data_IF_320699040901
#
_entry.id   IF_320699040901
#
_cell.length_a   1.000
_cell.length_b   1.000
_cell.length_c   1.000
_cell.angle_alpha   90.00
_cell.angle_beta   90.00
_cell.angle_gamma   90.00
#
_symmetry.space_group_name_H-M   'P 1'
#
loop_
_entity.id
_entity.type
_entity.pdbx_description
1 polymer ?
#
# COMPACT_ATOMS: atom_id res chain seq x y z
N UNK A 1 -10.38 6.17 -13.98
CA UNK A 1 -9.55 4.86 -14.51
C UNK A 1 -9.64 4.63 -15.83
N UNK A 2 -8.74 4.63 -16.77
CA UNK A 2 -8.45 4.57 -17.80
C UNK A 2 -8.52 2.57 -18.06
N UNK A 3 -9.63 2.46 -18.18
CA UNK A 3 -10.57 1.16 -18.51
C UNK A 3 -10.31 0.69 -20.19
N UNK A 4 -9.55 0.01 -20.75
CA UNK A 4 -9.06 -0.67 -22.23
C UNK A 4 -10.63 -0.33 -23.14
N UNK A 5 -12.02 -0.95 -22.44
CA UNK A 5 -12.88 -1.17 -23.33
C UNK A 5 -14.33 -0.12 -22.57
N UNK A 6 -13.78 0.80 -22.38
CA UNK A 6 -14.95 2.19 -22.29
C UNK A 6 -16.04 2.31 -22.96
N UNK A 7 -15.55 2.12 -24.26
CA UNK A 7 -16.01 2.33 -25.15
C UNK A 7 -17.79 1.43 -25.33
N UNK A 8 -17.40 0.06 -24.80
CA UNK A 8 -18.30 -1.05 -25.07
C UNK A 8 -19.00 -1.05 -23.89
N UNK A 9 -18.70 -0.76 -22.42
CA UNK A 9 -19.20 -0.08 -21.20
C UNK A 9 -20.13 1.20 -21.65
N UNK A 10 -19.97 1.85 -22.65
CA UNK A 10 -21.00 3.20 -22.58
C UNK A 10 -21.77 3.22 -23.08
N UNK A 11 -21.85 2.14 -24.63
CA UNK A 11 -22.54 1.38 -25.37
C UNK A 11 -24.01 0.81 -24.78
N UNK A 12 -23.18 -0.25 -24.17
CA UNK A 12 -23.95 -0.99 -22.96
C UNK A 12 -24.87 -0.21 -21.92
N UNK A 13 -24.46 0.78 -21.42
CA UNK A 13 -25.31 1.75 -20.12
C UNK A 13 -25.95 2.40 -20.82
N UNK A 14 -26.04 2.88 -22.27
CA UNK A 14 -26.74 3.70 -23.01
C UNK A 14 -28.07 2.90 -23.09
N UNK A 15 -27.95 1.50 -23.65
CA UNK A 15 -28.95 0.49 -24.13
C UNK A 15 -29.78 -0.32 -22.39
N UNK A 16 -28.86 -0.01 -21.57
CA UNK A 16 -29.77 -0.86 -20.66
C UNK A 16 -31.09 -0.40 -20.01
N UNK A 17 -31.12 0.89 -19.74
CA UNK A 17 -32.30 1.20 -19.13
C UNK A 17 -33.48 1.14 -20.05
N UNK A 18 -33.21 1.10 -21.65
CA UNK A 18 -34.71 0.21 -22.24
C UNK A 18 -34.77 -0.81 -21.86
N UNK A 19 -34.06 -1.42 -22.22
CA UNK A 19 -33.95 -3.01 -21.59
C UNK A 19 -34.54 -3.95 -20.45
N UNK A 20 -34.19 -2.98 -19.26
CA UNK A 20 -34.48 -3.12 -18.32
C UNK A 20 -36.29 -2.48 -18.22
N UNK A 21 -36.70 -1.68 -18.50
CA UNK A 21 -37.98 -1.43 -18.51
C UNK A 21 -38.83 -2.05 -19.57
N UNK A 22 -38.28 -3.00 -20.47
CA UNK A 22 -38.42 -3.99 -21.56
C UNK A 22 -38.93 -5.38 -21.18
N UNK A 23 -38.67 -5.20 -19.48
CA UNK A 23 -38.62 -6.42 -18.76
C UNK A 23 -37.21 -7.58 -18.69
N UNK A 24 -36.15 -6.91 -19.71
CA UNK A 24 -35.10 -7.65 -19.47
C UNK A 24 -34.11 -8.05 -18.31
N UNK A 25 -33.94 -9.63 -17.63
CA UNK A 25 -33.47 -9.81 -16.33
C UNK A 25 -31.90 -9.36 -16.51
N UNK A 26 -31.98 -8.55 -15.84
CA UNK A 26 -30.55 -7.58 -15.81
C UNK A 26 -29.85 -8.11 -14.35
N UNK A 27 -28.88 -8.35 -14.39
CA UNK A 27 -28.12 -8.21 -12.82
C UNK A 27 -27.83 -7.54 -11.84
N UNK A 28 -28.13 -7.50 -10.91
CA UNK A 28 -28.49 -6.94 -9.49
C UNK A 28 -27.56 -5.66 -9.17
N UNK A 29 -26.11 -5.98 -9.55
CA UNK A 29 -24.87 -5.04 -9.63
C UNK A 29 -25.23 -4.06 -10.81
N UNK A 30 -25.58 -4.55 -12.17
CA UNK A 30 -25.79 -3.00 -12.93
C UNK A 30 -27.14 -2.62 -12.81
N UNK A 31 -28.20 -3.19 -12.05
CA UNK A 31 -29.26 -2.46 -11.42
C UNK A 31 -28.70 -1.02 -10.47
N UNK A 32 -28.26 -1.71 -9.54
CA UNK A 32 -27.73 -0.87 -8.32
C UNK A 32 -26.80 0.24 -9.01
N UNK A 33 -25.88 -0.09 -9.40
CA UNK A 33 -24.76 0.93 -10.04
C UNK A 33 -25.75 1.72 -10.69
N UNK A 34 -26.62 1.77 -11.91
CA UNK A 34 -27.05 2.45 -12.97
C UNK A 34 -27.86 3.68 -12.24
N UNK A 35 -29.10 2.62 -11.18
CA UNK A 35 -29.82 3.60 -9.97
C UNK A 35 -29.63 4.54 -8.92
N UNK A 36 -27.98 4.33 -9.07
CA UNK A 36 -27.23 4.92 -7.73
C UNK A 36 -27.31 4.54 -6.73
N UNK A 37 -28.20 3.22 -6.57
CA UNK A 37 -28.81 2.43 -4.90
C UNK A 37 -27.60 2.38 -4.01
N UNK A 38 -26.50 2.61 -4.08
CA UNK A 38 -25.17 2.19 -3.66
C UNK A 38 -24.36 3.16 -2.66
N UNK A 39 -24.48 2.66 -1.63
CA UNK A 39 -23.63 3.80 -0.44
C UNK A 39 -22.10 3.53 -0.97
N UNK A 40 -21.46 4.81 -0.01
CA UNK A 40 -20.34 4.48 -0.44
C UNK A 40 -19.42 3.56 0.66
N UNK A 41 -18.82 2.61 0.59
CA UNK A 41 -17.46 1.92 1.38
C UNK A 41 -17.48 0.60 0.40
N UNK A 42 -17.14 -0.55 0.93
CA UNK A 42 -16.84 -1.74 0.26
C UNK A 42 -17.32 -2.08 -0.67
N UNK A 43 -19.05 -2.72 -0.40
CA UNK A 43 -20.05 -2.74 -1.12
C UNK A 43 -19.97 -1.42 -2.52
N UNK A 44 -19.88 -0.90 -2.94
CA UNK A 44 -19.70 0.03 -3.87
C UNK A 44 -18.38 -0.37 -4.81
N UNK A 45 -17.11 -0.33 -4.08
CA UNK A 45 -15.99 -0.58 -5.00
C UNK A 45 -16.21 -2.26 -5.53
N UNK A 46 -17.02 -3.06 -4.73
CA UNK A 46 -17.44 -4.45 -5.57
C UNK A 46 -18.31 -4.28 -6.86
N UNK A 47 -19.13 -3.59 -6.29
CA UNK A 47 -20.69 -3.36 -7.77
C UNK A 47 -19.73 -2.52 -9.08
N UNK A 48 -19.18 -1.56 -8.68
CA UNK A 48 -18.42 -0.74 -9.47
C UNK A 48 -17.99 -1.32 -10.52
N UNK A 49 -16.97 -2.03 -10.17
CA UNK A 49 -15.78 -3.05 -10.85
C UNK A 49 -16.97 -4.19 -11.61
N UNK A 50 -18.07 -4.97 -10.75
CA UNK A 50 -18.74 -5.97 -11.36
C UNK A 50 -19.29 -5.39 -12.20
N UNK A 51 -20.10 -4.13 -12.14
CA UNK A 51 -20.78 -3.27 -13.34
C UNK A 51 -19.75 -3.61 -14.56
N UNK A 52 -18.89 -2.94 -14.32
CA UNK A 52 -17.91 -2.95 -15.47
C UNK A 52 -17.43 -3.69 -16.47
N UNK A 53 -17.41 -5.19 -15.31
CA UNK A 53 -17.07 -6.28 -15.96
C UNK A 53 -18.37 -6.59 -17.03
N UNK A 54 -19.67 -6.77 -16.11
CA UNK A 54 -20.63 -7.01 -16.96
C UNK A 54 -21.36 -6.82 -17.88
N UNK A 55 -20.68 -5.11 -17.92
CA UNK A 55 -21.10 -4.12 -19.35
C UNK A 55 -20.18 -4.20 -20.23
N UNK A 56 -19.22 -5.12 -20.34
CA UNK A 56 -17.71 -5.17 -20.93
C UNK A 56 -17.74 -6.39 -21.83
N UNK A 57 -18.71 -6.25 -22.94
CA UNK A 57 -18.71 -7.47 -24.38
C UNK A 57 -17.70 -8.23 -23.57
N UNK A 58 -16.31 -7.42 -24.53
CA UNK A 58 -15.10 -8.39 -24.14
C UNK A 58 -14.45 -9.07 -22.69
N UNK A 59 -14.92 -8.85 -21.89
CA UNK A 59 -14.98 -9.51 -20.65
C UNK A 59 -16.12 -10.14 -19.88
N UNK A 60 -17.65 -9.76 -20.32
CA UNK A 60 -18.39 -10.37 -19.50
C UNK A 60 -18.82 -11.71 -18.94
N UNK A 61 -18.57 -12.33 -19.86
CA UNK A 61 -18.06 -13.98 -19.30
C UNK A 61 -16.78 -13.98 -18.29
N UNK A 62 -16.52 -13.87 -17.58
CA UNK A 62 -15.82 -13.67 -16.50
C UNK A 62 -16.81 -13.12 -15.33
N UNK A 63 -17.63 -12.86 -15.26
CA UNK A 63 -18.54 -12.72 -13.89
C UNK A 63 -17.96 -11.61 -12.85
N UNK A 64 -19.22 -11.68 -11.89
CA UNK A 64 -18.73 -10.98 -10.70
C UNK A 64 -17.26 -12.01 -9.89
N UNK A 65 -16.44 -11.33 -9.54
CA UNK A 65 -15.56 -11.50 -8.50
C UNK A 65 -16.00 -12.45 -7.54
N UNK A 66 -15.74 -13.71 -7.40
CA UNK A 66 -15.60 -14.40 -6.09
C UNK A 66 -15.44 -14.18 -5.06
N UNK A 67 -14.41 -13.33 -4.73
CA UNK A 67 -13.99 -12.82 -3.21
C UNK A 67 -14.10 -11.09 -3.56
N UNK A 68 -14.07 -10.32 -2.28
CA UNK A 68 -14.17 -9.05 -2.21
C UNK A 68 -13.05 -8.01 -2.58
N UNK A 69 -11.65 -8.90 -2.48
CA UNK A 69 -10.48 -8.53 -2.34
C UNK A 69 -9.67 -8.91 -3.61
N UNK A 70 -10.68 -9.30 -4.37
CA UNK A 70 -9.66 -9.78 -6.13
C UNK A 70 -9.28 -8.42 -6.78
N UNK A 71 -8.63 -8.68 -7.45
CA UNK A 71 -8.23 -7.55 -8.49
C UNK A 71 -8.70 -8.43 -9.54
N UNK A 72 -8.42 -7.37 -10.67
CA UNK A 72 -8.72 -7.75 -12.45
C UNK A 72 -7.57 -7.60 -13.05
N UNK A 73 -7.40 -8.50 -13.84
CA UNK A 73 -6.25 -8.58 -14.41
C UNK A 73 -6.73 -8.67 -16.11
N UNK A 74 -5.93 -8.31 -17.04
CA UNK A 74 -6.23 -8.32 -18.47
C UNK A 74 -4.36 -8.44 -19.31
N UNK A 75 -4.20 -8.57 -20.39
CA UNK A 75 -2.59 -9.19 -20.90
C UNK A 75 -2.11 -7.66 -21.05
N UNK A 76 -3.11 -6.69 -20.85
CA UNK A 76 -2.22 -5.21 -20.85
C UNK A 76 -2.02 -4.10 -19.76
N UNK A 77 -3.06 -4.49 -19.02
CA UNK A 77 -3.50 -4.24 -17.69
C UNK A 77 -3.40 -4.53 -16.17
N UNK A 78 -3.55 -3.87 -15.09
CA UNK A 78 -4.43 -4.95 -14.14
C UNK A 78 -5.23 -4.14 -13.27
N UNK A 79 -5.94 -4.26 -12.36
CA UNK A 79 -6.44 -3.41 -11.90
C UNK A 79 -6.83 -4.17 -10.12
N UNK A 80 -6.58 -3.16 -9.31
CA UNK A 80 -6.13 -4.43 -7.67
C UNK A 80 -6.58 -2.70 -6.61
N UNK A 81 -7.42 -3.76 -5.70
CA UNK A 81 -8.42 -2.57 -4.59
C UNK A 81 -6.94 -1.80 -4.24
N UNK A 82 -7.75 -0.67 -3.20
CA UNK A 82 -6.98 0.29 -2.56
C UNK A 82 -6.37 -0.50 -1.63
N UNK A 83 -7.41 -1.89 -1.09
CA UNK A 83 -7.09 -2.39 -0.15
C UNK A 83 -6.38 -3.51 -0.25
N UNK A 84 -5.92 -4.02 -1.37
CA UNK A 84 -4.91 -4.98 -1.80
C UNK A 84 -3.35 -4.67 -1.23
N UNK A 85 -2.45 -5.50 -1.36
CA UNK A 85 -1.29 -5.02 -1.24
C UNK A 85 -0.67 -4.65 -2.61
N UNK A 86 -0.84 -5.17 -3.71
CA UNK A 86 -0.91 -4.76 -5.09
C UNK A 86 -1.25 -3.08 -5.23
N UNK A 87 -2.60 -3.08 -5.10
CA UNK A 87 -2.81 -1.67 -4.87
C UNK A 87 -2.13 -0.61 -4.03
N UNK A 88 -1.70 -1.01 -2.78
CA UNK A 88 -1.33 0.09 -1.99
C UNK A 88 0.67 -0.16 -2.47
N UNK A 89 1.09 -0.71 -2.61
CA UNK A 89 2.65 -0.78 -3.29
C UNK A 89 2.40 -0.08 -4.78
N UNK A 90 1.63 -0.48 -5.52
CA UNK A 90 1.49 0.20 -7.22
C UNK A 90 1.50 1.38 -7.31
N UNK A 91 0.07 2.40 -6.71
CA UNK A 91 -0.79 3.06 -6.41
C UNK A 91 0.33 4.42 -6.35
N UNK A 92 1.49 4.20 -6.11
CA UNK A 92 2.68 5.25 -6.64
C UNK A 92 3.22 5.03 -8.06
N UNK A 93 2.70 4.71 -9.15
CA UNK A 93 3.48 4.37 -9.77
C UNK A 93 2.78 5.33 -10.43
N UNK A 94 3.59 6.31 -11.92
CA UNK A 94 2.87 7.52 -12.64
C UNK A 94 1.39 6.51 -13.85
N UNK A 95 1.15 7.42 -13.66
CA UNK A 95 -0.09 7.30 -14.49
C UNK A 95 -1.40 6.33 -13.94
N UNK A 96 -1.00 5.95 -12.88
CA UNK A 96 -1.96 5.06 -12.01
C UNK A 96 -2.69 5.92 -11.23
N UNK A 97 -4.01 6.00 -10.91
CA UNK A 97 -5.26 6.70 -10.18
C UNK A 97 -5.64 5.78 -9.31
N UNK A 98 -6.95 6.36 -8.28
CA UNK A 98 -7.68 5.53 -7.61
C UNK A 98 -9.45 5.95 -7.95
N UNK A 99 -9.94 5.48 -7.85
CA UNK A 99 -11.28 5.81 -8.05
C UNK A 99 -12.22 4.35 -7.64
N UNK A 100 -13.29 5.04 -6.76
CA UNK A 100 -14.11 3.99 -6.14
C UNK A 100 -13.60 3.35 -5.24
N UNK A 101 -12.51 3.07 -4.61
CA UNK A 101 -11.97 1.88 -4.18
C UNK A 101 -10.85 1.25 -4.95
N UNK A 102 -10.73 1.44 -5.97
CA UNK A 102 -9.29 0.68 -6.87
C UNK A 102 -8.56 1.71 -7.33
N UNK A 103 -7.77 0.82 -8.00
CA UNK A 103 -6.03 1.55 -8.45
C UNK A 103 -5.94 0.68 -9.46
N UNK A 104 -5.67 2.08 -10.76
CA UNK A 104 -5.13 0.95 -11.87
C UNK A 104 -5.58 2.61 -13.06
N UNK A 105 -4.91 2.28 -14.49
CA UNK A 105 -4.69 1.02 -14.67
C UNK A 105 -3.32 0.70 -14.29
N UNK A 106 -2.66 -0.19 -13.57
CA UNK A 106 -1.67 -0.75 -13.36
C UNK A 106 -0.88 -1.71 -14.35
N UNK A 107 0.42 -1.51 -14.35
CA UNK A 107 1.12 -2.50 -15.28
C UNK A 107 0.64 -4.23 -15.49
N UNK A 108 0.87 -4.81 -16.57
CA UNK A 108 0.48 -5.93 -16.31
C UNK A 108 0.78 -6.92 -15.67
N UNK A 109 0.36 -8.43 -15.65
CA UNK A 109 1.05 -9.50 -15.01
C UNK A 109 1.49 -10.69 -15.18
N UNK A 110 2.54 -11.47 -15.06
CA UNK A 110 2.86 -12.74 -15.19
C UNK A 110 2.20 -13.26 -14.24
N UNK A 111 2.48 -15.21 -14.77
CA UNK A 111 2.22 -16.04 -13.90
C UNK A 111 3.06 -17.17 -13.89
N UNK A 112 3.42 -17.75 -12.76
CA UNK A 112 3.75 -18.79 -12.07
C UNK A 112 3.35 -19.95 -11.50
N UNK A 113 2.84 -21.27 -11.67
CA UNK A 113 2.70 -21.71 -13.56
C UNK A 113 2.16 -20.44 -14.58
N UNK A 114 2.28 -20.82 -15.90
CA UNK A 114 1.59 -20.29 -16.67
C UNK A 114 0.12 -20.80 -16.40
N UNK A 115 -0.95 -19.90 -16.80
CA UNK A 115 -2.15 -20.11 -16.93
C UNK A 115 -2.63 -21.31 -17.30
N UNK A 116 -3.54 -22.10 -17.31
CA UNK A 116 -3.87 -23.20 -17.77
C UNK A 116 -4.81 -22.88 -19.29
N UNK A 117 -5.41 -21.85 -18.82
CA UNK A 117 -6.41 -20.74 -20.05
C UNK A 117 -5.56 -19.39 -19.82
N UNK A 118 -4.49 -19.65 -21.01
CA UNK A 118 -3.79 -18.19 -21.17
C UNK A 118 -4.63 -17.48 -21.95
N UNK A 119 -4.78 -15.67 -21.87
CA UNK A 119 -5.38 -14.45 -22.37
C UNK A 119 -5.16 -14.94 -23.94
N UNK A 120 -6.89 -15.10 -24.96
CA UNK A 120 -6.66 -14.67 -26.01
C UNK A 120 -7.90 -14.12 -26.64
N UNK A 121 -8.29 -14.49 -27.68
CA UNK A 121 -9.63 -14.04 -28.38
C UNK A 121 -10.95 -14.28 -26.99
N UNK A 122 -11.29 -15.40 -26.53
CA UNK A 122 -12.19 -16.15 -25.56
C UNK A 122 -12.05 -16.21 -24.37
N UNK A 123 -10.61 -15.50 -23.97
CA UNK A 123 -10.61 -14.76 -22.54
C UNK A 123 -9.78 -13.14 -22.38
N UNK A 124 -10.03 -12.65 -22.64
CA UNK A 124 -9.60 -11.03 -22.29
C UNK A 124 -9.01 -10.36 -20.50
N UNK A 125 -9.75 -11.39 -19.78
CA UNK A 125 -9.45 -11.03 -18.33
C UNK A 125 -9.46 -11.91 -17.25
N UNK A 126 -9.42 -11.58 -16.57
CA UNK A 126 -9.66 -12.69 -14.80
C UNK A 126 -9.55 -12.42 -13.76
N UNK A 127 -10.55 -12.15 -12.96
CA UNK A 127 -10.22 -11.92 -11.29
C UNK A 127 -9.13 -12.57 -10.96
N UNK A 128 -8.47 -11.98 -10.30
CA UNK A 128 -7.24 -12.65 -8.95
C UNK A 128 -7.18 -12.43 -7.89
N UNK A 129 -6.79 -13.30 -6.70
CA UNK A 129 -6.79 -12.66 -5.46
C UNK A 129 -5.22 -12.76 -5.00
N UNK A 130 -4.67 -11.94 -4.60
CA UNK A 130 -4.04 -12.05 -3.81
C UNK A 130 -3.00 -12.58 -2.59
N UNK A 131 -2.46 -13.16 -1.96
CA UNK A 131 -2.48 -13.90 -0.84
C UNK A 131 -1.67 -13.06 -0.07
N UNK A 132 -2.04 -11.74 1.08
CA UNK A 132 -0.86 -11.25 2.20
C UNK A 132 -1.58 -11.28 3.53
N UNK A 133 -0.90 -11.42 4.06
CA UNK A 133 -0.98 -11.58 5.94
C UNK A 133 -0.94 -9.79 5.91
N UNK A 134 -1.91 -9.72 6.65
CA UNK A 134 -2.48 -8.35 7.33
C UNK A 134 -1.08 -7.78 8.44
N UNK A 135 -0.84 -7.06 8.18
CA UNK A 135 -0.30 -6.24 9.26
C UNK A 135 -0.69 -5.10 9.93
N UNK A 136 -1.41 -5.50 11.26
CA UNK A 136 -1.42 -5.12 12.17
C UNK A 136 -1.21 -3.36 12.65
N UNK A 137 -1.74 -2.06 12.59
CA UNK A 137 -1.20 -1.08 12.72
C UNK A 137 -0.40 -0.72 14.54
N UNK A 138 -1.02 -1.62 15.08
CA UNK A 138 -0.40 -1.53 16.45
C UNK A 138 -0.11 -2.88 16.47
N UNK A 139 0.57 -3.64 17.55
CA UNK A 139 0.58 -5.17 17.93
C UNK A 139 0.17 -5.78 19.19
N UNK A 140 -0.59 -6.54 18.87
CA UNK A 140 -2.26 -6.95 20.04
C UNK A 140 -1.85 -6.80 21.22
N UNK A 141 -1.80 -6.28 22.38
CA UNK A 141 -1.88 -5.99 23.80
C UNK A 141 -1.14 -7.71 24.12
N UNK A 142 0.06 -8.19 24.56
CA UNK A 142 0.43 -9.74 25.14
C UNK A 142 -0.93 -9.74 25.89
N UNK A 143 -0.94 -11.09 25.87
CA UNK A 143 -1.97 -12.04 26.21
C UNK A 143 -2.32 -11.51 27.62
N UNK A 144 -1.27 -11.30 28.65
CA UNK A 144 -1.51 -10.86 29.74
C UNK A 144 -1.37 -9.46 30.13
N UNK A 145 -1.33 -8.82 29.34
CA UNK A 145 -1.04 -7.20 29.48
C UNK A 145 -2.52 -6.94 29.28
N UNK A 146 -3.05 -6.70 31.19
CA UNK A 146 -4.40 -6.22 31.09
C UNK A 146 -4.09 -4.82 31.98
N UNK A 147 -3.20 -4.04 31.11
CA UNK A 147 -2.84 -2.80 31.85
C UNK A 147 -3.68 -2.14 30.72
N UNK A 148 -4.15 -1.22 30.86
CA UNK A 148 -4.96 0.03 29.92
C UNK A 148 -3.68 1.53 30.57
N UNK A 149 -3.22 1.71 29.34
CA UNK A 149 -1.62 2.44 29.16
C UNK A 149 -2.51 3.59 28.65
N UNK A 150 -3.60 4.32 29.41
CA UNK A 150 -4.25 5.84 29.37
C UNK A 150 -3.18 7.00 29.09
N UNK A 151 -1.97 6.95 29.41
CA UNK A 151 -0.27 7.77 28.75
C UNK A 151 -0.60 7.13 27.17
N UNK A 152 -0.67 8.29 26.48
CA UNK A 152 0.04 7.90 25.33
C UNK A 152 1.47 8.75 25.24
N UNK A 153 2.19 7.84 25.56
CA UNK A 153 3.77 7.96 26.27
C UNK A 153 4.72 6.96 25.49
N UNK A 154 4.90 7.19 24.39
CA UNK A 154 5.89 6.90 23.27
C UNK A 154 6.52 7.78 22.63
N UNK A 155 6.09 9.52 22.41
CA UNK A 155 6.67 10.39 22.17
C UNK A 155 7.80 10.65 23.13
N UNK A 156 8.93 11.40 22.96
CA UNK A 156 10.21 11.68 23.74
C UNK A 156 10.70 11.05 25.27
N UNK A 157 10.72 9.94 24.66
CA UNK A 157 11.19 8.71 26.16
C UNK A 157 12.23 8.92 26.43
N UNK A 158 13.50 9.61 25.33
CA UNK A 158 14.71 10.05 26.17
C UNK A 158 14.71 11.08 26.19
N UNK A 159 13.55 11.88 26.64
CA UNK A 159 13.38 13.23 27.20
C UNK A 159 12.97 12.80 29.02
N UNK A 160 12.99 11.87 28.70
CA UNK A 160 12.41 11.09 30.32
C UNK A 160 13.86 11.25 30.58
N UNK A 161 13.93 12.00 32.68
CA UNK A 161 14.81 11.53 32.98
C UNK A 161 15.50 9.77 33.26
N UNK A 162 16.78 9.85 33.07
CA UNK A 162 17.22 8.40 33.17
C UNK A 162 17.94 8.18 34.91
N UNK A 163 17.97 7.14 34.81
CA UNK A 163 18.03 6.32 37.00
C UNK A 163 19.13 7.67 37.28
N UNK A 164 20.60 7.68 36.07
CA UNK A 164 21.45 8.47 36.52
C UNK A 164 21.24 9.86 36.57
N UNK A 165 20.47 10.46 35.61
CA UNK A 165 19.74 11.75 35.33
C UNK A 165 18.72 12.04 36.82
N UNK A 166 18.24 10.92 37.68
CA UNK A 166 17.50 11.36 38.94
C UNK A 166 18.67 11.68 39.92
N UNK A 167 19.69 11.23 40.01
CA UNK A 167 20.73 11.49 40.81
C UNK A 167 21.39 12.92 40.87
N UNK A 168 21.03 13.81 39.72
CA UNK A 168 21.33 15.10 39.51
C UNK A 168 20.56 16.06 38.68
N UNK A 169 19.39 16.02 39.12
CA UNK A 169 18.13 16.56 38.76
C UNK A 169 18.35 17.95 37.81
N UNK A 170 19.21 18.62 39.18
CA UNK A 170 19.13 20.11 38.34
C UNK A 170 20.08 20.77 37.22
N UNK A 171 21.15 19.29 37.10
CA UNK A 171 21.99 19.25 35.62
C UNK A 171 20.87 18.78 34.73
N UNK A 172 19.96 17.74 34.59
CA UNK A 172 19.11 17.61 33.87
C UNK A 172 17.98 18.42 33.31
N UNK A 173 17.37 18.92 34.32
CA UNK A 173 16.84 20.36 34.01
C UNK A 173 17.97 21.68 32.97
N UNK A 174 19.17 22.11 33.35
CA UNK A 174 19.99 22.91 32.89
C UNK A 174 19.98 22.21 31.44
N UNK A 175 20.46 21.25 31.05
CA UNK A 175 20.42 20.42 30.07
C UNK A 175 19.34 20.95 28.96
N UNK A 176 18.30 20.04 29.44
CA UNK A 176 17.14 20.37 28.90
C UNK A 176 17.04 21.64 28.81
N UNK A 177 16.66 22.80 28.99
CA UNK A 177 16.44 24.49 28.82
C UNK A 177 17.61 24.46 28.36
N UNK A 178 18.45 24.38 27.79
CA UNK A 178 19.33 24.68 26.87
C UNK A 178 19.42 24.71 25.55
N UNK A 179 19.23 26.09 25.13
CA UNK A 179 18.74 26.09 23.81
C UNK A 179 19.84 25.48 22.68
N UNK A 180 21.31 25.54 23.16
CA UNK A 180 22.42 24.49 22.27
C UNK A 180 21.99 23.30 21.98
N UNK A 181 21.06 22.54 22.86
CA UNK A 181 20.93 21.40 23.11
C UNK A 181 19.43 20.82 21.95
N UNK A 182 19.00 22.03 21.24
CA UNK A 182 17.78 21.43 20.21
C UNK A 182 18.59 22.29 19.21
N UNK A 183 18.15 20.89 18.12
CA UNK A 183 18.98 21.12 16.87
C UNK A 183 17.78 20.63 15.97
N UNK A 184 18.04 20.75 14.31
CA UNK A 184 17.33 20.49 13.61
C UNK A 184 17.80 19.01 12.98
N UNK A 185 17.29 17.99 12.76
CA UNK A 185 17.09 16.79 12.56
C UNK A 185 17.97 17.04 10.84
N UNK A 186 18.93 16.32 10.35
CA UNK A 186 19.47 16.31 9.13
C UNK A 186 18.08 15.31 8.32
N UNK A 187 17.92 16.25 7.27
CA UNK A 187 16.83 15.56 6.20
C UNK A 187 17.73 15.05 5.26
N UNK A 188 17.06 13.73 4.98
CA UNK A 188 17.32 12.72 3.61
C UNK A 188 17.67 14.24 2.38
N UNK A 189 18.85 13.86 2.23
CA UNK A 189 19.44 14.30 0.66
C UNK A 189 18.75 13.85 -0.56
N UNK A 190 18.43 14.96 -1.25
CA UNK A 190 17.80 13.86 -3.02
C UNK A 190 18.64 13.39 -2.78
N UNK A 191 18.18 11.86 -2.96
CA UNK A 191 18.96 10.98 -4.34
C UNK A 191 18.81 11.07 -5.41
N UNK A 192 20.14 10.55 -6.60
CA UNK A 192 19.51 10.91 -8.04
C UNK A 192 19.14 9.15 -8.20
N UNK A 193 19.42 8.37 -7.93
CA UNK A 193 18.85 6.66 -7.89
C UNK A 193 17.72 6.72 -8.72
N UNK A 194 17.65 5.94 -9.93
CA UNK A 194 16.84 5.38 -10.71
C UNK A 194 16.63 4.30 -10.51
N UNK A 195 15.13 4.22 -10.04
CA UNK A 195 14.42 2.52 -10.11
C UNK A 195 12.93 2.41 -11.04
N UNK A 196 13.78 1.53 -11.80
CA UNK A 196 12.74 1.35 -13.04
C UNK A 196 11.92 -0.22 -12.19
N UNK A 197 10.45 0.16 -13.08
CA UNK A 197 9.77 -0.95 -13.17
C UNK A 197 9.78 -2.18 -13.92
N UNK A 198 10.31 -3.03 -13.58
CA UNK A 198 10.21 -4.09 -14.21
C UNK A 198 9.29 -4.81 -14.66
N UNK A 199 8.55 -5.48 -13.87
CA UNK A 199 6.93 -6.79 -13.31
C UNK A 199 6.65 -6.98 -12.52
N UNK A 200 5.52 -7.73 -12.44
CA UNK A 200 4.54 -8.47 -11.64
C UNK A 200 4.58 -9.73 -11.97
N UNK A 201 5.37 -10.90 -11.37
CA UNK A 201 4.62 -12.01 -10.76
C UNK A 201 3.84 -12.35 -10.11
N UNK A 202 3.18 -13.42 -10.34
CA UNK A 202 2.00 -14.35 -9.23
C UNK A 202 2.29 -15.24 -9.47
N UNK A 203 2.78 -15.76 -8.26
CA UNK A 203 3.01 -17.15 -8.35
C UNK A 203 1.81 -17.86 -7.39
N UNK A 204 1.27 -18.97 -8.40
CA UNK A 204 0.29 -19.52 -7.87
C UNK A 204 1.00 -20.42 -6.33
N UNK A 205 -0.18 -20.73 -5.24
CA UNK A 205 -0.30 -21.19 -3.76
C UNK A 205 -0.75 -22.75 -4.04
N UNK A 206 -0.79 -23.11 -3.23
CA UNK A 206 -1.28 -24.66 -3.04
C UNK A 206 -2.88 -24.29 -2.59
N UNK A 207 -3.77 -25.26 -3.93
CA UNK A 207 -5.24 -24.93 -3.46
C UNK A 207 -5.87 -25.63 -2.08
N UNK A 208 -6.56 -24.35 -0.90
CA UNK A 208 -7.66 -25.75 0.33
C UNK A 208 -8.11 -26.52 -0.06
N UNK A 209 -7.65 -27.20 0.71
CA UNK A 209 -8.14 -28.96 0.75
C UNK A 209 -9.94 -28.79 0.13
N UNK A 210 -9.91 -29.65 -0.35
CA UNK A 210 -12.23 -30.15 -0.80
C UNK A 210 -11.80 -28.99 -2.18
N UNK A 211 -10.85 -28.50 -2.49
CA UNK A 211 -11.63 -27.95 -4.58
C UNK A 211 -11.36 -28.80 -5.31
N UNK A 212 -12.15 -28.95 -5.82
CA UNK A 212 -12.78 -29.76 -6.84
C UNK A 212 -11.46 -29.58 -8.39
N UNK A 213 -10.15 -30.50 -7.85
CA UNK A 213 -9.21 -29.85 -9.06
C UNK A 213 -9.85 -30.48 -10.10
N UNK A 214 -10.66 -31.46 -10.59
CA UNK A 214 -11.46 -31.56 -11.98
C UNK A 214 -12.07 -30.73 -12.69
N UNK A 215 -12.58 -29.61 -11.96
CA UNK A 215 -12.87 -28.37 -12.80
C UNK A 215 -11.98 -27.21 -12.77
N UNK A 216 -11.53 -26.78 -13.56
CA UNK A 216 -10.26 -25.69 -14.03
C UNK A 216 -10.93 -24.42 -13.73
N UNK A 217 -12.43 -24.41 -13.92
CA UNK A 217 -12.88 -22.67 -13.36
C UNK A 217 -13.27 -23.14 -11.98
N UNK A 218 -13.41 -24.46 -11.18
CA UNK A 218 -13.15 -23.92 -9.96
C UNK A 218 -11.99 -23.75 -9.61
N UNK A 219 -10.99 -24.80 -10.02
CA UNK A 219 -9.35 -24.36 -9.80
C UNK A 219 -8.92 -23.06 -10.06
N UNK A 220 -9.45 -21.94 -11.09
CA UNK A 220 -8.65 -20.48 -11.45
C UNK A 220 -9.83 -19.66 -9.81
N UNK A 221 -11.29 -20.00 -9.36
CA UNK A 221 -11.84 -19.17 -8.67
C UNK A 221 -11.58 -19.24 -7.36
N UNK A 222 -10.53 -20.15 -7.22
CA UNK A 222 -9.87 -20.88 -5.73
C UNK A 222 -8.47 -20.71 -5.69
N UNK A 223 -7.95 -20.68 -6.72
CA UNK A 223 -6.23 -19.95 -6.92
C UNK A 223 -5.95 -18.90 -6.34
N UNK A 224 -5.07 -18.95 -5.08
CA UNK A 224 -4.47 -17.55 -4.12
C UNK A 224 -2.77 -17.45 -4.87
N UNK A 225 -2.70 -16.69 -5.27
CA UNK A 225 -1.34 -15.99 -5.91
C UNK A 225 -0.21 -14.96 -4.55
N UNK A 226 0.95 -15.83 -4.65
CA UNK A 226 2.02 -14.67 -4.29
C UNK A 226 2.64 -13.69 -5.07
N UNK A 227 2.35 -12.41 -5.04
CA UNK A 227 2.69 -11.38 -5.71
C UNK A 227 4.23 -11.28 -5.25
N UNK A 228 5.04 -11.18 -6.86
CA UNK A 228 6.38 -10.56 -6.30
C UNK A 228 6.75 -9.52 -7.34
N UNK A 229 7.16 -8.14 -7.21
CA UNK A 229 7.40 -7.03 -7.87
C UNK A 229 9.05 -7.41 -8.52
N UNK A 230 9.52 -6.52 -9.46
CA UNK A 230 10.66 -6.53 -10.31
C UNK A 230 11.01 -4.99 -10.51
N UNK A 231 12.16 -4.52 -10.28
CA UNK A 231 12.76 -3.29 -10.20
C UNK A 231 14.20 -3.88 -10.60
N UNK A 232 14.26 -2.55 -11.61
CA UNK A 232 16.15 -2.71 -11.91
C UNK A 232 16.30 -1.06 -10.82
N UNK A 233 17.26 -1.42 -10.19
CA UNK A 233 17.54 0.24 -9.07
C UNK A 233 19.45 0.16 -9.90
N UNK A 234 19.78 1.54 -10.49
CA UNK A 234 20.80 1.77 -10.70
C UNK A 234 21.58 0.66 -11.91
N UNK A 235 20.94 -0.06 -12.70
CA UNK A 235 20.97 -1.06 -13.29
C UNK A 235 21.07 -2.54 -12.67
N UNK A 236 21.08 -2.55 -11.32
CA UNK A 236 21.02 -3.90 -11.02
C UNK A 236 19.26 -4.48 -10.49
N UNK A 237 19.60 -5.34 -10.59
CA UNK A 237 18.09 -6.26 -10.58
C UNK A 237 17.40 -6.48 -9.07
N UNK A 238 16.33 -6.25 -8.51
CA UNK A 238 15.95 -6.46 -7.36
C UNK A 238 14.44 -6.49 -7.32
N UNK A 239 14.11 -8.15 -6.65
CA UNK A 239 12.73 -8.19 -6.57
C UNK A 239 12.28 -8.30 -5.17
N UNK A 240 11.19 -8.25 -4.62
CA UNK A 240 10.97 -8.25 -3.18
C UNK A 240 9.18 -9.23 -3.70
N UNK A 241 9.16 -10.21 -2.70
CA UNK A 241 7.82 -10.96 -2.32
C UNK A 241 6.97 -10.02 -1.77
N UNK A 242 5.97 -10.20 -1.88
CA UNK A 242 4.63 -9.36 -1.23
C UNK A 242 3.91 -10.07 0.10
N UNK A 243 4.90 -10.30 1.10
CA UNK A 243 4.29 -11.28 1.95
C UNK A 243 3.29 -11.18 2.89
N UNK A 244 3.01 -9.49 3.17
CA UNK A 244 2.40 -8.73 4.27
C UNK A 244 1.53 -7.42 3.09
N UNK A 245 0.31 -6.94 4.20
CA UNK A 245 -0.09 -6.03 3.54
C UNK A 245 -0.24 -4.94 4.39
N UNK A 246 0.87 -4.00 4.63
CA UNK A 246 1.01 -2.88 5.10
C UNK A 246 0.11 -1.86 4.64
N UNK A 247 -0.07 -1.17 5.86
CA UNK A 247 -0.61 0.45 5.78
C UNK A 247 0.11 1.05 5.66
N UNK A 248 -0.38 2.42 4.95
CA UNK A 248 0.43 3.64 4.45
C UNK A 248 -0.20 4.64 4.88
N UNK A 249 0.07 5.35 5.65
CA UNK A 249 -0.47 6.84 5.63
C UNK A 249 0.47 7.96 5.87
N UNK A 250 -0.15 8.75 4.96
CA UNK A 250 0.12 10.38 4.69
C UNK A 250 -0.30 11.10 5.77
N UNK A 251 0.83 12.05 6.61
CA UNK A 251 0.76 12.95 7.47
C UNK A 251 0.26 14.48 6.85
N UNK A 252 -0.74 15.01 7.61
CA UNK A 252 -0.64 16.79 7.10
C UNK A 252 0.40 17.30 7.33
N UNK A 253 0.90 18.48 6.35
CA UNK A 253 1.57 19.81 6.24
C UNK A 253 1.54 20.14 7.96
N UNK A 254 2.73 20.74 8.22
CA UNK A 254 2.81 21.47 9.48
C UNK A 254 1.55 22.68 9.19
N UNK A 255 1.92 23.34 10.60
CA UNK A 255 0.48 24.58 10.56
C UNK A 255 1.39 25.84 10.19
N UNK A 256 0.77 26.51 9.36
CA UNK A 256 1.55 27.55 8.51
C UNK A 256 2.24 29.07 9.44
N UNK A 257 1.90 28.82 10.27
CA UNK A 257 2.53 29.13 11.61
C UNK A 257 4.10 29.28 12.05
N UNK A 258 4.15 28.00 12.39
CA UNK A 258 4.97 26.90 12.21
C UNK A 258 5.73 26.62 11.08
N UNK A 259 5.46 26.93 9.78
CA UNK A 259 6.62 26.85 8.69
C UNK A 259 8.02 26.75 9.06
N UNK A 260 8.57 26.33 10.13
CA UNK A 260 9.78 25.95 10.00
C UNK A 260 9.99 24.92 10.63
N UNK A 261 11.28 24.25 10.60
CA UNK A 261 12.11 22.75 10.81
C UNK A 261 11.58 22.65 12.12
N UNK A 262 11.37 21.87 12.93
CA UNK A 262 10.93 22.16 14.42
C UNK A 262 11.84 21.36 15.02
N UNK A 263 12.67 21.86 16.24
CA UNK A 263 13.84 21.30 16.33
C UNK A 263 13.48 20.00 17.38
N UNK A 264 14.42 19.35 17.43
CA UNK A 264 14.56 18.60 18.67
C UNK A 264 15.88 18.13 19.41
N UNK A 265 15.37 17.82 20.74
CA UNK A 265 16.86 17.54 21.55
C UNK A 265 17.67 16.69 21.51
N UNK A 266 18.98 16.81 21.64
CA UNK A 266 20.00 15.94 20.71
C UNK A 266 19.74 14.64 21.41
N UNK A 267 19.19 14.55 22.33
CA UNK A 267 19.14 13.00 22.86
C UNK A 267 18.15 12.24 22.24
N UNK A 268 17.42 13.01 21.20
CA UNK A 268 16.62 12.15 20.74
C UNK A 268 16.87 11.88 19.14
N UNK A 269 18.61 12.17 18.86
CA UNK A 269 18.46 12.24 17.51
C UNK A 269 18.62 10.93 17.24
N UNK A 270 18.91 10.15 17.97
CA UNK A 270 18.92 8.17 17.48
C UNK A 270 18.10 7.97 16.51
N UNK A 271 16.76 8.41 16.74
CA UNK A 271 15.34 8.26 16.13
C UNK A 271 15.36 8.56 14.75
N UNK A 272 16.59 9.78 14.38
CA UNK A 272 16.29 10.49 12.85
C UNK A 272 17.66 9.89 12.33
N UNK A 273 18.74 9.37 13.28
CA UNK A 273 19.83 8.69 12.11
C UNK A 273 20.41 7.53 11.02
N UNK A 274 18.64 7.22 11.04
CA UNK A 274 18.91 6.03 10.35
C UNK A 274 18.57 5.76 9.16
N UNK A 275 18.91 6.65 8.20
CA UNK A 275 18.49 6.97 6.62
C UNK A 275 19.03 6.07 5.91
N UNK A 276 18.24 5.03 5.38
CA UNK A 276 18.68 4.23 4.45
C UNK A 276 18.27 4.78 2.91
N UNK A 277 19.26 3.83 1.80
CA UNK A 277 18.76 4.14 0.58
C UNK A 277 18.36 3.24 0.07
N UNK A 278 17.67 3.60 -1.13
CA UNK A 278 16.63 2.51 -1.98
C UNK A 278 18.08 1.41 -2.63
N UNK A 279 18.41 1.47 -3.09
CA UNK A 279 19.76 0.42 -3.16
C UNK A 279 20.39 -0.28 -2.27
N UNK A 280 19.87 0.00 -0.84
CA UNK A 280 20.61 -1.20 -0.06
C UNK A 280 19.03 -1.37 0.57
N UNK A 281 18.24 -1.15 0.59
CA UNK A 281 17.29 -1.78 0.70
C UNK A 281 17.10 -3.01 1.17
N UNK A 282 17.44 -4.16 -0.17
CA UNK A 282 17.50 -4.95 -0.22
C UNK A 282 17.96 -6.08 0.71
N UNK A 283 19.28 -5.70 0.98
CA UNK A 283 19.99 -6.32 2.01
C UNK A 283 19.70 -6.01 3.26
N UNK A 284 19.07 -4.79 3.73
CA UNK A 284 19.02 -4.05 4.86
C UNK A 284 17.73 -4.73 5.80
N UNK A 285 18.29 -5.04 7.51
CA UNK A 285 17.49 -5.65 8.06
C UNK A 285 17.17 -4.94 9.43
N UNK A 286 16.45 -4.52 9.37
CA UNK A 286 15.81 -3.38 10.94
C UNK A 286 15.97 -3.53 12.19
N UNK A 287 16.86 -3.28 13.06
CA UNK A 287 16.49 -3.49 14.15
C UNK A 287 14.78 -3.42 14.54
N UNK A 288 14.19 -4.35 15.83
CA UNK A 288 13.22 -4.61 16.04
C UNK A 288 12.56 -3.17 16.67
N UNK A 289 13.58 -2.49 17.23
CA UNK A 289 13.00 -0.77 18.29
C UNK A 289 13.45 0.30 17.16
N UNK A 290 14.54 0.15 16.25
CA UNK A 290 14.86 1.07 15.16
C UNK A 290 14.29 1.69 14.22
N UNK A 291 14.05 3.04 14.36
CA UNK A 291 13.36 4.08 13.62
C UNK A 291 14.18 3.76 12.28
N UNK A 292 13.72 3.70 10.79
CA UNK A 292 14.36 3.59 10.09
C UNK A 292 13.64 4.74 9.04
N UNK A 293 14.61 5.38 8.26
CA UNK A 293 13.96 6.48 7.30
C UNK A 293 14.30 5.99 5.97
N UNK A 294 13.63 5.75 5.12
CA UNK A 294 13.88 5.22 3.74
C UNK A 294 13.69 6.47 2.63
N UNK A 295 15.01 6.35 2.32
CA UNK A 295 14.81 8.02 1.34
C UNK A 295 15.00 7.37 0.05
N UNK A 296 13.62 7.83 -0.31
CA UNK A 296 12.67 7.38 -1.67
C UNK A 296 12.80 9.01 -2.15
N UNK A 297 13.46 9.94 -2.30
CA UNK A 297 13.62 10.52 -2.99
C UNK A 297 14.22 10.70 -4.53
N UNK A 298 14.77 9.67 -4.61
CA UNK A 298 15.01 9.55 -6.31
C UNK A 298 13.92 9.19 -7.10
N UNK A 299 13.72 8.56 -8.50
CA UNK A 299 12.85 8.49 -9.48
C UNK A 299 12.89 7.12 -9.05
N UNK A 300 11.27 6.77 -8.98
CA UNK A 300 10.63 5.09 -8.86
C UNK A 300 10.97 4.85 -7.36
N UNK A 301 11.50 5.40 -6.66
CA UNK A 301 12.39 5.07 -5.38
C UNK A 301 11.47 4.30 -4.14
N UNK A 302 9.94 4.97 -4.66
CA UNK A 302 8.92 5.07 -3.51
C UNK A 302 8.16 3.73 -3.98
N UNK A 303 8.01 3.15 -5.04
CA UNK A 303 7.57 1.76 -5.12
C UNK A 303 8.49 0.83 -4.74
N UNK A 304 9.63 0.95 -5.02
CA UNK A 304 10.90 -0.21 -4.28
C UNK A 304 10.45 0.25 -2.70
N UNK A 305 10.35 1.33 -2.15
CA UNK A 305 9.49 1.31 -0.98
C UNK A 305 8.90 0.61 0.13
N UNK A 306 8.09 1.05 -0.99
CA UNK A 306 6.53 0.08 -0.39
C UNK A 306 6.40 -1.29 -0.75
N UNK A 307 7.35 -2.13 -1.83
CA UNK A 307 7.31 -3.29 -1.50
C UNK A 307 8.15 -3.99 -0.79
N UNK A 308 9.46 -3.49 -0.29
CA UNK A 308 10.38 -3.49 0.68
C UNK A 308 9.35 -3.78 2.02
N UNK A 309 8.54 -2.94 2.06
CA UNK A 309 7.75 -2.87 3.30
C UNK A 309 6.48 -4.09 3.51
N UNK A 310 6.08 -4.28 2.39
CA UNK A 310 5.42 -5.41 1.88
C UNK A 310 5.72 -7.13 2.20
N UNK A 311 7.61 -7.14 1.86
CA UNK A 311 7.64 -7.61 2.03
C UNK A 311 8.42 -8.15 3.69
N UNK A 312 8.90 -7.17 4.15
CA UNK A 312 9.30 -7.02 5.03
C UNK A 312 7.98 -7.12 6.60
N UNK A 313 6.94 -7.02 6.05
CA UNK A 313 6.05 -6.78 7.17
C UNK A 313 5.95 -5.20 7.89
N UNK A 314 6.23 -4.18 7.88
CA UNK A 314 6.34 -2.90 8.12
C UNK A 314 4.89 -2.13 7.05
N UNK A 315 4.27 -1.72 8.45
CA UNK A 315 3.43 -0.31 8.01
C UNK A 315 4.24 1.22 7.88
N UNK A 316 3.94 1.85 7.29
CA UNK A 316 4.79 3.25 7.23
C UNK A 316 4.02 4.66 7.10
N UNK A 317 4.76 5.64 7.61
CA UNK A 317 4.56 6.61 7.41
C UNK A 317 4.96 7.55 5.83
N UNK A 318 4.43 7.96 4.95
CA UNK A 318 4.54 8.58 3.67
C UNK A 318 5.00 10.01 4.04
N UNK A 319 6.15 10.52 3.79
CA UNK A 319 5.96 12.09 3.52
C UNK A 319 5.80 12.32 2.70
N UNK A 320 5.51 13.68 1.78
CA UNK A 320 4.82 13.89 0.51
C UNK A 320 5.39 15.28 0.52
N UNK A 321 5.86 15.58 -0.78
CA UNK A 321 6.62 16.67 -1.19
C UNK A 321 6.12 18.28 -0.29
N UNK A 322 4.89 17.86 -0.27
CA UNK A 322 4.52 19.53 0.60
C UNK A 322 3.55 18.70 1.67
N UNK A 323 4.24 17.84 2.44
CA UNK A 323 3.98 16.92 3.65
C UNK A 323 4.78 17.74 4.64
N UNK A 324 4.42 17.33 5.65
CA UNK A 324 5.39 17.91 7.49
C UNK A 324 6.77 17.75 7.69
N UNK A 325 7.56 18.68 8.26
CA UNK A 325 8.94 18.13 8.25
C UNK A 325 9.10 16.94 8.83
N UNK A 326 10.58 17.03 9.31
CA UNK A 326 11.23 15.55 9.46
C UNK A 326 10.35 15.04 10.54
N UNK A 327 10.76 16.38 11.71
CA UNK A 327 10.15 15.59 13.36
C UNK A 327 8.89 15.54 13.30
N UNK A 328 8.07 16.22 12.67
CA UNK A 328 6.39 15.52 12.54
C UNK A 328 6.48 14.48 11.94
N UNK A 329 7.40 13.56 11.26
CA UNK A 329 7.38 12.70 10.22
C UNK A 329 7.69 11.57 11.25
N UNK A 330 8.29 11.81 11.72
CA UNK A 330 8.87 10.64 12.85
C UNK A 330 8.21 10.81 14.02
N UNK A 331 7.39 11.59 14.64
CA UNK A 331 6.76 11.57 15.68
C UNK A 331 5.29 11.30 15.00
N UNK A 332 4.72 11.55 14.04
CA UNK A 332 3.86 10.82 13.58
C UNK A 332 3.79 9.37 13.53
N UNK A 333 5.05 9.02 13.32
CA UNK A 333 5.31 7.41 12.88
C UNK A 333 5.41 6.75 14.57
N UNK A 334 6.06 7.59 15.02
CA UNK A 334 6.17 7.06 16.71
C UNK A 334 4.61 6.82 17.70
N UNK A 335 4.03 7.89 17.00
CA UNK A 335 2.25 8.08 17.30
C UNK A 335 1.70 6.64 17.31
N UNK A 336 1.71 6.91 15.81
CA UNK A 336 1.56 5.55 15.41
C UNK A 336 1.43 4.32 15.21
N UNK A 337 3.08 4.14 16.51
CA UNK A 337 3.65 3.21 16.61
C UNK A 337 4.00 2.16 15.41
N UNK A 338 4.23 2.96 14.59
CA UNK A 338 5.31 2.56 13.04
C UNK A 338 6.22 2.80 13.31
N UNK A 339 7.26 1.87 12.57
CA UNK A 339 8.79 2.25 13.08
C UNK A 339 9.63 2.93 11.78
N UNK A 340 8.75 2.47 10.21
CA UNK A 340 9.19 3.00 8.65
C UNK A 340 8.87 4.24 8.48
N UNK A 341 9.74 5.59 7.84
CA UNK A 341 9.32 6.47 7.13
C UNK A 341 9.60 6.39 5.74
N UNK A 342 8.85 6.57 4.69
CA UNK A 342 9.35 6.74 3.69
C UNK A 342 8.88 8.76 3.16
N UNK A 343 10.47 8.77 3.08
CA UNK A 343 10.49 10.25 2.72
C UNK A 343 10.60 10.73 1.45
N UNK A 344 9.88 10.97 0.59
CA UNK A 344 9.42 11.66 -1.06
C UNK A 344 9.33 12.67 -0.92
N UNK A 345 9.64 12.91 -2.27
CA UNK A 345 10.16 14.33 -2.92
C UNK A 345 9.36 14.23 -3.77
N UNK A 346 8.61 13.57 -4.26
CA UNK A 346 7.30 13.30 -5.74
C UNK A 346 5.93 14.00 -5.19
#
# INVERSE_FOLDING_TARGET
MKWPWVHEVREAAEDIYSKIRGGAVTPFHIVDWIFGLTLPGEWMSLKIMSSMVLLTESVKNQGVAAFYDCGFVTPQRSYHRIRNVLGRVLGCLPGVTSLCGWIGPCPPVTFDPPLAKPFGDEKKGMHIRVKARRVGLVDPPGPLDNVIRITGGGSHIELRPKAEDIKNLDQFVAEIRDPANWVLPAVPKTSYSISKFQGILLKALPLEAGVNTSDLDAVERNTEYRASISFIINGQEASYSLFTNPVFVTPPPCTPEIRGAHEIHKRELTNFSNIVDVEKLKDYTPGDEEMVIINATGEGAEAVARAWCAERGRAAVIRRRAGPCLTCTVNCARELKQKVVIWVQS
#
